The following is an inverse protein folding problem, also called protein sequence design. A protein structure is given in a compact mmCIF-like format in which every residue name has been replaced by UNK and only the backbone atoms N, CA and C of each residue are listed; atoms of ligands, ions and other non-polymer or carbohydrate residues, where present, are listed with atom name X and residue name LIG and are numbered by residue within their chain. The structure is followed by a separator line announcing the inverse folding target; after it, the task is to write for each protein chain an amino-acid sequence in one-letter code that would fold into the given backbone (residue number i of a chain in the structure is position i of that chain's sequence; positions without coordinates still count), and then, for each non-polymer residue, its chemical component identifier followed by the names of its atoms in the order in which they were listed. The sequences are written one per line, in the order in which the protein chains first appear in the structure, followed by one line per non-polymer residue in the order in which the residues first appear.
data_IF_547615515239
#
_entry.id   IF_547615515239
#
_cell.length_a   1.000
_cell.length_b   1.000
_cell.length_c   1.000
_cell.angle_alpha   90.00
_cell.angle_beta   90.00
_cell.angle_gamma   90.00
#
_symmetry.space_group_name_H-M   'P 1'
#
loop_
_entity.id
_entity.type
_entity.pdbx_description
1 polymer ?
#
# COMPACT_ATOMS: atom_id res chain seq x y z
N UNK A 1 -37.06 20.98 42.49
CA UNK A 1 -37.22 20.59 41.27
C UNK A 1 -36.03 19.76 40.78
N UNK A 2 -36.20 18.18 40.86
CA UNK A 2 -35.07 17.47 40.43
C UNK A 2 -34.88 16.97 38.82
N UNK A 3 -34.09 17.64 38.01
CA UNK A 3 -34.04 16.61 36.96
C UNK A 3 -32.90 15.52 36.79
N UNK A 4 -33.51 14.22 36.14
CA UNK A 4 -32.87 13.57 36.03
C UNK A 4 -32.25 12.86 35.10
N UNK A 5 -30.72 12.69 35.52
CA UNK A 5 -29.91 12.52 34.08
C UNK A 5 -29.89 10.98 33.81
N UNK A 6 -30.11 10.66 32.71
CA UNK A 6 -30.03 9.41 32.03
C UNK A 6 -28.73 8.91 32.05
N UNK A 7 -27.91 8.10 32.99
CA UNK A 7 -27.03 7.51 33.07
C UNK A 7 -27.22 6.28 31.70
N UNK A 8 -26.15 6.66 30.73
CA UNK A 8 -25.76 5.63 29.93
C UNK A 8 -25.01 4.70 30.22
N UNK A 9 -25.16 3.61 30.76
CA UNK A 9 -24.04 2.52 31.42
C UNK A 9 -23.30 2.19 30.04
N UNK A 10 -22.56 2.71 29.43
CA UNK A 10 -21.50 1.81 28.51
C UNK A 10 -20.65 0.75 29.18
N UNK A 11 -21.68 -0.14 29.18
CA UNK A 11 -21.29 -1.95 29.17
C UNK A 11 -19.56 -1.96 28.24
N UNK A 12 -19.23 -1.73 29.14
CA UNK A 12 -17.38 -2.08 28.42
C UNK A 12 -17.24 -3.31 27.51
N UNK A 13 -17.90 -3.82 26.43
CA UNK A 13 -17.29 -5.14 25.44
C UNK A 13 -16.19 -4.92 25.44
N UNK A 14 -15.44 -6.24 25.36
CA UNK A 14 -14.00 -6.62 25.45
C UNK A 14 -13.30 -6.22 24.89
N UNK A 15 -11.76 -6.09 25.55
CA UNK A 15 -10.71 -5.69 24.62
C UNK A 15 -9.79 -6.76 23.97
N UNK A 16 -10.34 -6.05 22.99
CA UNK A 16 -9.84 -6.62 21.87
C UNK A 16 -8.16 -6.53 22.15
N UNK A 17 -7.02 -7.46 22.00
CA UNK A 17 -5.59 -7.28 21.80
C UNK A 17 -5.51 -6.89 20.78
N UNK A 18 -5.44 -5.70 20.91
CA UNK A 18 -4.40 -4.57 20.26
C UNK A 18 -3.46 -5.14 19.58
N UNK A 19 -2.94 -6.20 19.57
CA UNK A 19 -1.64 -6.18 18.28
C UNK A 19 -1.56 -5.63 17.22
N UNK A 20 -1.33 -4.42 16.99
CA UNK A 20 -1.03 -3.99 16.20
C UNK A 20 -0.53 -4.82 15.33
N UNK A 21 -1.12 -5.34 14.56
CA UNK A 21 -0.52 -6.63 12.79
C UNK A 21 0.35 -5.77 12.32
N UNK A 22 1.78 -6.33 12.65
CA UNK A 22 3.02 -5.17 12.05
C UNK A 22 3.10 -5.88 10.56
N UNK A 23 2.40 -5.02 9.67
CA UNK A 23 2.28 -4.77 7.88
C UNK A 23 3.42 -4.46 7.53
N UNK A 24 4.86 -4.84 7.59
CA UNK A 24 5.71 -3.77 7.23
C UNK A 24 5.65 -3.25 5.63
N UNK A 25 5.40 -3.98 4.88
CA UNK A 25 5.32 -3.67 3.85
C UNK A 25 4.34 -2.44 3.84
N UNK A 26 3.36 -2.31 4.28
CA UNK A 26 1.74 -1.43 4.29
C UNK A 26 2.74 0.14 4.54
N UNK A 27 3.35 -0.25 5.98
CA UNK A 27 3.89 0.53 6.77
C UNK A 27 4.81 1.76 6.20
N UNK A 28 5.95 0.62 5.14
CA UNK A 28 6.89 1.34 4.02
C UNK A 28 6.38 1.87 3.18
N UNK A 29 5.02 1.19 2.56
CA UNK A 29 4.01 2.04 1.33
C UNK A 29 3.44 3.57 1.66
N UNK A 30 3.14 3.83 3.59
CA UNK A 30 2.73 4.45 3.58
C UNK A 30 3.20 5.78 4.30
N UNK A 31 5.19 5.71 4.73
CA UNK A 31 5.85 6.45 4.88
C UNK A 31 6.35 6.54 3.42
N UNK A 32 6.45 6.14 2.52
CA UNK A 32 7.28 6.14 1.20
C UNK A 32 6.10 6.95 0.50
N UNK A 33 4.95 7.19 0.77
CA UNK A 33 3.81 7.40 0.45
C UNK A 33 4.05 9.23 0.86
N UNK A 34 4.04 9.09 2.14
CA UNK A 34 4.16 10.97 2.87
C UNK A 34 5.57 11.44 2.15
N UNK A 35 6.35 10.70 2.67
CA UNK A 35 8.13 11.43 2.40
C UNK A 35 7.82 11.86 0.57
N UNK A 36 7.00 11.45 -0.59
CA UNK A 36 6.96 11.73 -2.13
C UNK A 36 5.81 13.03 -2.04
N UNK A 37 5.20 13.17 -0.62
CA UNK A 37 3.85 14.34 -1.44
C UNK A 37 4.15 15.40 -2.12
N UNK A 38 5.58 16.04 -1.63
CA UNK A 38 5.87 17.19 -2.09
C UNK A 38 7.14 16.55 -3.08
N UNK A 39 7.47 16.18 -3.42
CA UNK A 39 8.66 15.46 -4.46
C UNK A 39 7.87 15.52 -6.05
N UNK A 40 8.11 16.59 -6.67
CA UNK A 40 8.15 16.38 -8.10
C UNK A 40 7.98 15.42 -9.09
N UNK A 41 8.00 15.70 -10.65
CA UNK A 41 8.04 14.89 -11.16
C UNK A 41 9.26 13.77 -11.36
N UNK A 42 8.72 12.53 -11.42
CA UNK A 42 10.64 11.61 -11.36
C UNK A 42 11.31 11.83 -12.73
N UNK A 43 12.52 12.24 -12.62
CA UNK A 43 13.09 12.54 -14.00
C UNK A 43 13.27 11.07 -14.39
N UNK A 44 13.90 10.62 -15.33
CA UNK A 44 14.17 9.95 -15.87
C UNK A 44 14.97 8.71 -15.54
N UNK A 45 16.67 9.43 -15.03
CA UNK A 45 17.21 8.58 -14.13
C UNK A 45 16.53 8.14 -13.13
N UNK A 46 15.62 8.75 -11.76
CA UNK A 46 15.19 8.00 -10.87
C UNK A 46 13.95 6.84 -11.46
N UNK A 47 13.56 7.04 -12.40
CA UNK A 47 12.44 5.63 -13.37
C UNK A 47 14.23 4.83 -12.86
N UNK A 48 14.33 5.11 -14.12
CA UNK A 48 15.92 3.79 -14.25
C UNK A 48 16.49 3.45 -13.18
N UNK A 49 16.81 4.19 -11.99
CA UNK A 49 17.21 3.83 -10.85
C UNK A 49 16.50 2.42 -10.00
N UNK A 50 15.07 2.02 -10.56
CA UNK A 50 14.26 0.85 -10.71
C UNK A 50 14.76 -0.19 -11.43
N UNK A 51 15.63 -0.49 -11.83
CA UNK A 51 15.94 -0.83 -13.10
C UNK A 51 17.94 -1.77 -12.83
N UNK A 52 17.94 -1.02 -11.56
CA UNK A 52 19.51 -0.91 -11.36
C UNK A 52 19.58 -2.96 -11.12
N UNK A 53 20.81 -2.99 -11.06
CA UNK A 53 21.59 -4.69 -10.72
C UNK A 53 21.42 -4.57 -9.16
N UNK A 54 21.88 -3.66 -8.56
CA UNK A 54 21.78 -2.93 -7.28
C UNK A 54 20.49 -3.31 -6.57
N UNK A 55 19.92 -4.37 -5.89
CA UNK A 55 19.21 -4.99 -5.25
C UNK A 55 18.40 -3.43 -4.46
N UNK A 56 19.28 -3.04 -3.50
CA UNK A 56 18.87 -2.13 -2.26
C UNK A 56 18.45 -1.03 -3.64
N UNK A 57 19.13 -0.53 -4.19
CA UNK A 57 18.68 0.91 -5.00
C UNK A 57 17.56 0.28 -6.07
N UNK A 58 17.30 -0.73 -6.78
CA UNK A 58 16.12 -0.92 -7.29
C UNK A 58 15.15 -0.82 -6.31
N UNK A 59 15.15 -1.71 -4.90
CA UNK A 59 13.66 -1.53 -4.48
C UNK A 59 13.48 -0.13 -3.62
N UNK A 60 14.18 0.34 -3.50
CA UNK A 60 13.94 1.73 -2.95
C UNK A 60 13.44 2.99 -3.98
N UNK A 61 14.38 2.84 -5.45
CA UNK A 61 13.23 3.51 -6.46
C UNK A 61 12.49 3.06 -6.79
N UNK A 62 12.05 1.45 -6.65
CA UNK A 62 10.43 1.62 -7.10
C UNK A 62 9.51 1.32 -5.84
N UNK A 63 9.98 1.46 -5.18
CA UNK A 63 8.78 2.10 -4.00
C UNK A 63 8.74 3.67 -4.56
N UNK A 64 9.30 4.39 -4.80
CA UNK A 64 8.91 5.88 -5.10
C UNK A 64 8.35 5.87 -6.12
N UNK A 65 8.57 4.99 -7.38
CA UNK A 65 8.11 5.45 -8.59
C UNK A 65 6.58 4.47 -8.68
N UNK A 66 6.22 3.57 -7.73
CA UNK A 66 5.19 3.01 -7.49
C UNK A 66 4.08 3.58 -6.89
N UNK A 67 4.67 4.61 -5.84
CA UNK A 67 3.82 5.01 -5.23
C UNK A 67 3.16 6.43 -6.26
N UNK A 68 4.28 6.90 -6.76
CA UNK A 68 3.86 8.04 -7.95
C UNK A 68 3.29 7.39 -8.74
N UNK A 69 3.53 6.50 -9.36
CA UNK A 69 2.80 5.81 -10.58
C UNK A 69 1.18 4.83 -10.22
N UNK A 70 1.15 4.80 -9.03
CA UNK A 70 -0.35 4.27 -8.67
C UNK A 70 -1.37 5.46 -8.48
N UNK A 71 -1.08 6.56 -8.61
CA UNK A 71 -2.27 7.77 -9.26
C UNK A 71 -2.24 7.50 -10.82
N UNK A 72 -1.53 7.43 -11.63
CA UNK A 72 -1.91 6.88 -13.49
C UNK A 72 -2.22 5.47 -13.36
N UNK A 73 -1.87 4.94 -12.85
CA UNK A 73 -2.42 3.42 -12.78
C UNK A 73 -3.53 3.02 -12.65
N UNK A 74 -4.21 3.83 -10.82
CA UNK A 74 -5.62 3.63 -10.63
C UNK A 74 -6.53 4.91 -11.40
N UNK A 75 -6.02 5.77 -12.47
CA UNK A 75 -6.79 6.81 -12.39
C UNK A 75 -6.98 7.70 -11.64
N UNK A 76 -7.05 7.60 -10.51
CA UNK A 76 -6.95 8.48 -9.37
C UNK A 76 -6.33 8.46 -8.51
N UNK A 77 -5.85 9.66 -7.73
CA UNK A 77 -5.23 9.43 -6.28
C UNK A 77 -5.97 8.30 -5.57
N UNK A 78 -4.57 7.39 -5.36
CA UNK A 78 -5.30 6.37 -4.00
C UNK A 78 -5.33 6.83 -3.20
N UNK A 79 -6.26 6.02 -2.03
CA UNK A 79 -5.99 6.81 -0.51
C UNK A 79 -5.45 5.71 0.58
N UNK A 80 -4.42 6.37 0.57
CA UNK A 80 -3.37 6.39 1.61
C UNK A 80 -3.54 6.88 2.85
N UNK A 81 -3.60 5.87 4.37
CA UNK A 81 -3.39 6.02 5.66
C UNK A 81 -1.77 6.69 6.47
N UNK A 82 -1.94 7.17 7.32
CA UNK A 82 -0.60 7.34 8.45
C UNK A 82 -0.31 5.97 8.72
N UNK A 83 1.36 5.84 8.88
CA UNK A 83 1.82 4.84 9.25
C UNK A 83 1.39 4.49 10.82
N UNK A 84 0.83 3.51 11.55
CA UNK A 84 0.59 3.36 12.91
C UNK A 84 -0.99 3.26 12.59
N UNK A 85 -1.79 4.14 11.52
CA UNK A 85 -3.40 3.62 11.63
C UNK A 85 -3.78 2.46 11.37
N UNK A 86 -4.62 1.79 12.69
CA UNK A 86 -5.07 0.96 12.66
C UNK A 86 -6.10 0.50 11.80
N UNK A 87 -6.29 1.39 10.89
CA UNK A 87 -7.71 1.02 9.82
C UNK A 87 -6.66 0.92 8.90
N UNK A 88 -7.70 0.25 7.82
CA UNK A 88 -6.55 0.49 6.15
C UNK A 88 -7.87 0.70 5.23
N UNK A 89 -7.72 1.28 3.88
CA UNK A 89 -8.25 2.16 3.28
C UNK A 89 -8.79 0.98 2.23
N UNK A 90 -9.57 1.17 1.26
CA UNK A 90 -10.33 -0.06 0.01
C UNK A 90 -8.58 0.21 -0.92
N UNK A 91 -7.58 1.06 -0.96
CA UNK A 91 -6.85 0.94 -2.28
C UNK A 91 -5.65 0.28 -1.31
N UNK A 92 -5.48 0.17 0.19
CA UNK A 92 -4.55 -0.47 0.95
C UNK A 92 -4.51 -1.87 0.97
N UNK A 93 -6.28 -2.11 1.20
CA UNK A 93 -6.38 -3.76 1.02
C UNK A 93 -6.04 -4.34 -0.34
N UNK A 94 -6.63 -3.59 -1.63
CA UNK A 94 -6.77 -4.20 -2.68
C UNK A 94 -5.39 -4.12 -3.17
N UNK A 95 -4.24 -3.29 -2.69
CA UNK A 95 -2.51 -3.50 -3.08
C UNK A 95 -1.75 -4.20 -1.98
N UNK A 96 -2.25 -4.56 -0.88
CA UNK A 96 -1.95 -5.54 0.11
C UNK A 96 -2.06 -7.18 -0.45
N UNK A 97 -3.20 -7.08 -0.91
CA UNK A 97 -3.78 -8.59 -1.46
C UNK A 97 -3.45 -8.95 -2.78
N UNK A 98 -3.00 -7.91 -3.47
CA UNK A 98 -1.96 -7.80 -5.33
C UNK A 98 -0.68 -8.28 -4.45
N UNK A 99 -0.27 -7.91 -3.81
CA UNK A 99 1.03 -8.09 -3.50
C UNK A 99 1.27 -9.65 -2.91
N UNK A 100 0.20 -9.92 -1.80
CA UNK A 100 0.73 -11.08 -1.39
C UNK A 100 0.08 -12.36 -2.77
N UNK A 101 -0.45 -12.20 -3.49
CA UNK A 101 -0.69 -12.60 -4.70
C UNK A 101 0.23 -13.55 -5.77
N UNK A 102 0.70 -11.90 -5.17
CA UNK A 102 2.52 -12.30 -6.62
C UNK A 102 3.73 -12.37 -5.81
N UNK A 103 3.45 -12.59 -4.25
CA UNK A 103 4.57 -13.17 -3.61
C UNK A 103 3.79 -14.58 -3.73
N UNK A 104 2.94 -14.91 -3.56
CA UNK A 104 2.53 -16.20 -3.85
C UNK A 104 2.46 -17.34 -5.02
N UNK A 105 2.44 -16.11 -5.74
CA UNK A 105 2.58 -16.66 -7.23
C UNK A 105 1.12 -17.50 -7.82
N UNK A 106 0.32 -16.74 -6.84
CA UNK A 106 -0.71 -16.82 -7.47
C UNK A 106 -1.60 -16.01 -8.57
N UNK A 107 -1.25 -16.41 -9.90
CA UNK A 107 -1.28 -15.56 -10.99
C UNK A 107 -2.89 -15.32 -11.36
N UNK A 108 -4.12 -16.17 -11.06
CA UNK A 108 -5.37 -15.89 -11.13
C UNK A 108 -5.89 -14.91 -10.34
N UNK A 109 -5.58 -15.09 -9.30
CA UNK A 109 -5.99 -13.71 -8.10
C UNK A 109 -5.41 -12.55 -8.48
N UNK A 110 -3.85 -12.33 -8.83
CA UNK A 110 -3.36 -11.12 -9.49
C UNK A 110 -4.19 -10.81 -10.29
N UNK A 111 -4.26 -11.71 -11.65
CA UNK A 111 -4.90 -11.38 -12.55
C UNK A 111 -6.12 -10.49 -12.86
N UNK A 112 -7.16 -11.35 -11.45
CA UNK A 112 -8.09 -10.26 -11.24
C UNK A 112 -8.04 -9.30 -10.99
N UNK A 113 -7.24 -8.74 -9.22
CA UNK A 113 -7.23 -7.79 -8.59
C UNK A 113 -6.56 -6.73 -9.85
N UNK A 114 -5.58 -6.98 -10.66
CA UNK A 114 -5.43 -5.86 -11.90
C UNK A 114 -6.53 -5.67 -12.73
N UNK A 115 -7.11 -6.79 -13.33
CA UNK A 115 -8.65 -6.60 -14.16
C UNK A 115 -9.49 -5.71 -13.53
N UNK A 116 -10.04 -5.43 -12.10
CA UNK A 116 -10.40 -4.78 -11.61
C UNK A 116 -10.24 -3.37 -11.67
N UNK A 117 -9.61 -3.08 -11.61
CA UNK A 117 -8.64 -1.38 -11.36
C UNK A 117 -7.62 -1.07 -12.24
N UNK A 118 -7.16 -1.52 -13.12
CA UNK A 118 -5.78 -1.44 -13.38
C UNK A 118 -5.68 -1.24 -14.89
N UNK A 119 -5.93 -0.29 -15.67
CA UNK A 119 -5.95 -0.14 -17.70
C UNK A 119 -4.78 -1.02 -18.03
N UNK A 120 -5.12 -1.95 -19.35
CA UNK A 120 -4.37 -2.90 -19.50
C UNK A 120 -2.87 -2.29 -19.68
N UNK A 121 -2.71 -1.21 -20.37
CA UNK A 121 -1.42 -0.34 -20.58
C UNK A 121 -0.26 -0.36 -19.34
N UNK A 122 -1.08 -0.09 -18.29
CA UNK A 122 -0.75 0.16 -16.92
C UNK A 122 -0.03 -1.00 -16.10
N UNK A 123 -0.60 -2.26 -16.40
CA UNK A 123 -0.42 -3.70 -15.56
C UNK A 123 1.29 -4.12 -15.34
N UNK A 124 1.29 -4.01 -16.50
CA UNK A 124 3.17 -4.66 -16.34
C UNK A 124 3.95 -3.84 -15.77
N UNK A 125 4.08 -2.95 -15.93
CA UNK A 125 4.97 -1.78 -15.28
C UNK A 125 4.09 -1.49 -13.77
N UNK A 126 2.77 -2.00 -13.19
CA UNK A 126 2.56 -1.55 -11.48
C UNK A 126 3.36 -3.03 -11.22
N UNK A 127 2.56 -4.37 -11.77
CA UNK A 127 3.31 -5.62 -11.60
C UNK A 127 4.56 -5.92 -11.59
N UNK A 128 6.00 -5.23 -12.55
CA UNK A 128 7.34 -4.74 -12.27
C UNK A 128 8.12 -4.13 -10.87
N UNK A 129 7.07 -3.06 -10.50
CA UNK A 129 7.21 -2.83 -9.64
C UNK A 129 7.07 -3.23 -8.30
N UNK A 130 5.76 -3.69 -8.15
CA UNK A 130 5.60 -4.09 -6.85
C UNK A 130 6.13 -5.22 -6.64
N UNK A 131 6.10 -6.26 -7.76
CA UNK A 131 7.23 -7.42 -7.25
C UNK A 131 8.31 -6.72 -6.65
N UNK A 132 9.43 -5.88 -7.34
CA UNK A 132 10.57 -5.18 -6.75
C UNK A 132 10.57 -5.25 -5.79
N UNK A 133 9.32 -4.28 -5.23
CA UNK A 133 9.34 -4.10 -4.17
C UNK A 133 9.12 -4.83 -2.37
N UNK A 134 7.88 -6.01 -3.14
CA UNK A 134 7.77 -7.13 -2.40
C UNK A 134 8.96 -8.05 -1.82
N UNK A 135 9.44 -8.64 -2.96
CA UNK A 135 10.66 -9.55 -2.79
C UNK A 135 11.89 -9.28 -1.71
N UNK A 136 12.00 -7.55 -1.04
CA UNK A 136 12.77 -7.06 -0.49
C UNK A 136 11.80 -7.25 1.28
N UNK A 137 10.48 -7.62 1.38
CA UNK A 137 9.85 -8.21 2.31
C UNK A 137 9.16 -9.60 2.65
N UNK A 138 10.20 -9.86 3.98
CA UNK A 138 9.82 -11.26 4.80
C UNK A 138 8.30 -11.52 4.38
N UNK A 139 7.25 -10.60 5.23
CA UNK A 139 5.70 -10.72 5.50
C UNK A 139 5.25 -10.14 4.53
N UNK A 140 4.03 -10.13 3.74
CA UNK A 140 2.74 -9.28 3.40
C UNK A 140 1.63 -9.87 3.17
#
# INVERSE_FOLDING_TARGET
MNAAVCRVSFESAPKQDDAVEEHPLLDHVRDVARTNRCKGYIDLFGACAALSGNRDVARHAASEVLVRCLSQALGRRPILYRVGEPETSFDEKWLMSLARSLKAGDESSAAFLLHSRVPKHARRNLVFLLRNVVDGFSQV
#
